data_IF_210061284271
#
_entry.id   IF_210061284271
#
_cell.length_a   1.000
_cell.length_b   1.000
_cell.length_c   1.000
_cell.angle_alpha   90.00
_cell.angle_beta   90.00
_cell.angle_gamma   90.00
#
_symmetry.space_group_name_H-M   'P 1'
#
loop_
_entity.id
_entity.type
_entity.pdbx_description
1 polymer ?
#
# COMPACT_ATOMS: atom_id res chain seq x y z
N UNK A 1 -11.81 23.30 18.10
CA UNK A 1 -11.41 24.12 19.01
C UNK A 1 -10.73 25.02 18.88
N UNK A 2 -10.20 26.03 19.32
CA UNK A 2 -9.20 27.26 19.10
C UNK A 2 -8.06 26.52 19.40
N UNK A 3 -6.91 25.89 19.10
CA UNK A 3 -5.43 25.79 19.93
C UNK A 3 -5.02 26.83 19.77
N UNK A 4 -5.44 28.40 19.72
CA UNK A 4 -4.34 30.10 19.44
C UNK A 4 -3.60 30.21 20.27
N UNK A 5 -4.04 29.79 21.39
CA UNK A 5 -3.80 30.46 23.03
C UNK A 5 -2.36 29.84 23.65
N UNK A 6 -2.09 28.56 23.64
CA UNK A 6 -0.87 28.40 24.00
C UNK A 6 0.62 28.75 22.96
N UNK A 7 1.86 29.45 23.69
CA UNK A 7 2.67 29.61 22.99
C UNK A 7 3.66 28.33 22.58
N UNK A 8 3.49 27.27 23.44
CA UNK A 8 4.01 26.07 23.30
C UNK A 8 3.73 25.25 22.14
N UNK A 9 2.22 25.11 22.34
CA UNK A 9 1.15 24.55 20.87
C UNK A 9 1.37 25.44 19.49
N UNK A 10 1.88 26.43 19.31
CA UNK A 10 2.07 26.83 18.45
C UNK A 10 3.42 26.98 18.11
N UNK A 11 4.50 26.71 18.61
CA UNK A 11 5.91 26.35 18.12
C UNK A 11 6.01 24.67 18.25
N UNK A 12 5.45 24.26 18.80
CA UNK A 12 5.13 22.23 18.11
C UNK A 12 4.44 22.65 16.68
N UNK A 13 3.74 23.23 16.95
CA UNK A 13 2.86 23.56 15.51
C UNK A 13 3.41 23.72 13.89
N UNK A 14 4.23 24.99 14.55
CA UNK A 14 5.35 25.46 13.25
C UNK A 14 6.12 23.92 13.26
N UNK A 15 6.99 23.96 14.01
CA UNK A 15 7.93 22.44 13.96
C UNK A 15 7.20 21.21 13.00
N UNK A 16 6.21 20.71 13.47
CA UNK A 16 5.30 20.08 12.88
C UNK A 16 5.18 20.03 11.49
N UNK A 17 4.25 21.51 11.39
CA UNK A 17 3.83 22.02 9.65
C UNK A 17 5.04 21.77 8.64
N UNK A 18 6.55 22.06 9.19
CA UNK A 18 7.82 22.05 8.05
C UNK A 18 7.87 20.95 7.74
N UNK A 19 8.18 21.00 6.16
CA UNK A 19 8.47 19.40 5.33
C UNK A 19 9.65 18.95 5.94
N UNK A 20 10.24 19.95 6.55
CA UNK A 20 11.58 19.47 7.26
C UNK A 20 11.72 18.35 7.95
N UNK A 21 10.58 18.04 8.90
CA UNK A 21 10.07 17.16 10.01
C UNK A 21 9.86 15.90 9.27
N UNK A 22 8.87 15.91 8.11
CA UNK A 22 8.50 14.65 7.65
C UNK A 22 9.85 13.94 7.12
N UNK A 23 10.84 14.88 6.34
CA UNK A 23 12.11 14.28 5.68
C UNK A 23 13.10 13.72 6.47
N UNK A 24 13.37 14.60 8.12
CA UNK A 24 13.87 13.50 8.79
C UNK A 24 13.16 12.54 9.71
N UNK A 25 11.99 12.04 9.27
CA UNK A 25 11.47 11.01 9.85
C UNK A 25 11.85 9.98 8.67
N UNK A 26 11.41 10.29 7.38
CA UNK A 26 11.89 9.61 5.86
C UNK A 26 13.25 9.18 6.28
N UNK A 27 14.44 9.76 6.92
CA UNK A 27 15.59 9.51 6.72
C UNK A 27 15.97 8.98 8.08
N UNK A 28 15.57 8.96 9.21
CA UNK A 28 15.38 7.76 10.32
C UNK A 28 15.06 6.52 9.70
N UNK A 29 13.82 6.73 9.16
CA UNK A 29 13.22 5.15 8.32
C UNK A 29 14.38 4.77 7.69
N UNK A 30 15.15 5.07 6.94
CA UNK A 30 15.89 5.01 5.99
C UNK A 30 17.05 4.44 6.82
N UNK A 31 17.92 4.83 8.13
CA UNK A 31 18.58 4.40 8.44
C UNK A 31 18.82 3.65 9.28
N UNK A 32 17.34 2.88 9.99
CA UNK A 32 17.11 1.85 10.43
C UNK A 32 16.87 0.95 9.72
N UNK A 33 16.38 0.70 8.46
CA UNK A 33 15.96 -0.20 7.56
C UNK A 33 17.85 -0.25 6.92
N UNK A 34 18.75 0.11 7.19
CA UNK A 34 19.90 0.04 7.00
C UNK A 34 20.72 -0.34 7.76
N UNK A 35 20.31 -0.05 9.33
CA UNK A 35 21.25 -0.74 10.20
C UNK A 35 20.88 -2.18 10.49
N UNK A 36 19.54 -2.17 10.42
CA UNK A 36 18.67 -3.35 10.68
C UNK A 36 19.79 -4.52 9.70
N UNK A 37 19.81 -4.17 8.27
CA UNK A 37 19.93 -5.42 7.45
C UNK A 37 21.61 -5.83 7.90
N UNK A 38 22.45 -4.43 8.00
CA UNK A 38 23.96 -4.41 8.37
C UNK A 38 23.89 -5.69 9.13
N UNK A 39 23.24 -5.07 10.82
CA UNK A 39 22.86 -6.30 11.71
C UNK A 39 22.19 -7.35 11.46
N UNK A 40 21.71 -7.63 10.62
CA UNK A 40 21.08 -9.04 10.66
C UNK A 40 22.52 -9.65 9.99
N UNK A 41 22.88 -9.07 8.96
CA UNK A 41 23.88 -10.17 7.78
C UNK A 41 25.34 -10.57 9.29
N UNK A 42 25.13 -9.65 10.26
CA UNK A 42 26.63 -9.50 10.76
C UNK A 42 26.43 -10.53 12.24
N UNK A 43 24.87 -10.76 12.31
CA UNK A 43 23.98 -11.51 13.83
C UNK A 43 23.86 -12.62 13.61
N UNK A 44 23.92 -13.04 12.02
CA UNK A 44 23.15 -14.35 11.43
C UNK A 44 23.32 -15.33 12.02
N UNK A 45 24.31 -15.84 12.35
CA UNK A 45 24.48 -17.31 13.65
C UNK A 45 24.30 -17.22 14.79
N UNK A 46 24.80 -15.79 15.36
CA UNK A 46 24.30 -15.52 17.32
C UNK A 46 23.33 -14.95 17.50
N UNK A 47 22.21 -14.90 16.54
CA UNK A 47 20.73 -14.96 16.91
C UNK A 47 19.99 -16.07 17.61
N UNK A 48 20.47 -17.04 17.43
CA UNK A 48 20.38 -18.33 18.14
C UNK A 48 20.76 -18.36 19.47
N UNK A 49 21.90 -17.97 19.60
CA UNK A 49 22.51 -18.57 20.59
C UNK A 49 22.61 -17.46 21.61
N UNK A 50 22.41 -16.13 21.68
CA UNK A 50 22.45 -15.02 22.57
C UNK A 50 21.45 -14.48 22.58
N UNK A 51 20.63 -14.47 23.92
CA UNK A 51 19.57 -13.19 24.46
C UNK A 51 20.04 -12.15 24.57
N UNK A 52 21.06 -11.41 24.77
CA UNK A 52 21.30 -10.01 24.49
C UNK A 52 22.03 -9.21 23.10
N UNK A 53 20.64 -9.67 21.91
CA UNK A 53 21.22 -8.89 20.47
C UNK A 53 21.27 -7.19 21.02
N UNK A 54 22.52 -6.83 20.23
CA UNK A 54 22.50 -5.40 19.78
C UNK A 54 21.75 -5.01 18.81
N UNK A 55 20.78 -5.63 17.93
CA UNK A 55 19.74 -5.52 17.12
C UNK A 55 18.31 -5.25 18.13
N UNK A 56 18.37 -6.27 19.62
CA UNK A 56 17.01 -5.80 20.23
C UNK A 56 17.31 -4.35 20.66
N UNK A 57 18.94 -4.35 21.02
CA UNK A 57 18.29 -2.63 21.86
C UNK A 57 18.29 -1.90 20.98
N UNK A 58 19.03 -1.93 19.26
CA UNK A 58 18.97 -0.71 18.37
C UNK A 58 16.88 -0.34 17.73
N UNK A 59 16.00 -1.84 18.05
CA UNK A 59 15.15 -1.84 17.51
C UNK A 59 14.14 -0.79 18.27
N UNK A 60 14.40 -1.52 20.04
CA UNK A 60 13.68 -0.23 20.93
C UNK A 60 13.95 0.84 20.90
N UNK A 61 14.94 1.35 20.50
CA UNK A 61 15.39 2.94 20.66
C UNK A 61 14.17 3.65 19.25
N UNK A 62 14.59 2.60 17.88
CA UNK A 62 14.10 3.01 17.07
C UNK A 62 12.54 3.17 17.26
N UNK A 63 11.99 2.08 17.63
CA UNK A 63 10.57 2.43 17.99
C UNK A 63 9.99 3.44 19.36
N UNK A 64 11.50 3.78 19.93
CA UNK A 64 10.65 4.82 21.42
C UNK A 64 10.94 6.43 20.04
N UNK A 65 11.56 6.30 19.05
CA UNK A 65 11.59 7.47 18.59
C UNK A 65 10.26 7.63 17.44
N UNK A 66 9.94 6.45 17.08
CA UNK A 66 9.26 6.43 16.36
C UNK A 66 7.56 6.55 17.67
N UNK A 67 7.25 6.36 18.23
CA UNK A 67 6.20 6.77 18.74
C UNK A 67 6.19 8.02 19.33
N UNK A 68 7.59 8.21 19.72
CA UNK A 68 7.64 10.06 20.12
C UNK A 68 7.19 10.73 18.59
N UNK A 69 7.65 10.09 17.52
CA UNK A 69 7.32 10.96 16.42
C UNK A 69 5.68 11.22 16.19
N UNK A 70 5.02 10.11 16.41
CA UNK A 70 3.51 10.12 16.19
C UNK A 70 2.75 10.92 17.26
N UNK A 71 3.09 10.45 18.44
CA UNK A 71 2.60 11.27 19.67
C UNK A 71 2.57 13.15 19.49
N UNK A 72 3.99 13.48 18.77
CA UNK A 72 3.95 14.70 18.39
C UNK A 72 3.21 15.61 17.22
N UNK A 73 3.25 14.27 16.23
CA UNK A 73 2.03 14.39 15.27
C UNK A 73 0.83 14.64 15.21
N UNK A 74 0.33 13.94 16.80
CA UNK A 74 -0.75 13.50 17.05
C UNK A 74 -1.57 15.05 17.84
N UNK A 75 -0.26 15.29 18.88
CA UNK A 75 -0.97 16.34 19.55
C UNK A 75 -0.52 17.78 18.92
N UNK A 76 -0.12 17.39 17.93
CA UNK A 76 0.71 19.11 16.92
C UNK A 76 -0.76 19.47 16.14
N UNK A 77 -1.58 18.19 15.11
CA UNK A 77 -2.09 18.05 14.55
C UNK A 77 -3.88 18.09 15.04
N UNK A 78 -3.87 17.34 15.46
CA UNK A 78 -5.14 16.83 16.37
C UNK A 78 -5.89 15.71 15.61
N UNK A 79 -6.37 14.96 16.33
CA UNK A 79 -6.88 13.65 15.88
C UNK A 79 -7.50 13.41 14.38
N UNK A 80 -8.67 14.66 13.94
CA UNK A 80 -9.07 14.46 13.03
C UNK A 80 -8.77 14.82 12.26
N UNK A 81 -7.67 15.64 12.01
CA UNK A 81 -7.06 16.01 10.71
C UNK A 81 -5.74 14.85 10.35
N UNK A 82 -5.49 14.29 11.59
CA UNK A 82 -4.49 13.18 11.61
C UNK A 82 -5.09 12.35 10.55
N UNK A 83 -6.38 11.56 11.35
CA UNK A 83 -7.26 10.74 10.25
C UNK A 83 -7.53 10.58 9.23
N UNK A 84 -7.48 12.30 8.44
CA UNK A 84 -7.87 12.64 7.28
C UNK A 84 -6.38 11.83 5.95
N UNK A 85 -5.82 12.21 6.59
CA UNK A 85 -3.87 11.92 6.13
C UNK A 85 -3.86 10.33 5.83
N UNK A 86 -4.00 9.63 4.57
CA UNK A 86 -4.00 8.34 4.44
C UNK A 86 -2.48 7.86 5.19
N UNK A 87 -1.77 8.70 4.81
CA UNK A 87 -0.24 8.15 5.23
C UNK A 87 0.44 8.33 6.49
N UNK A 88 0.02 9.24 7.44
CA UNK A 88 -0.07 9.50 9.07
C UNK A 88 -0.78 8.23 9.40
N UNK A 89 -2.32 8.14 8.84
CA UNK A 89 -3.03 6.64 9.29
C UNK A 89 -1.99 5.42 9.35
N UNK A 90 -1.29 5.26 8.11
CA UNK A 90 -0.50 4.35 8.06
C UNK A 90 0.40 4.27 8.69
N UNK A 91 1.42 5.16 9.22
CA UNK A 91 2.07 5.33 9.79
C UNK A 91 1.76 5.31 11.21
N UNK A 92 0.75 5.70 12.06
CA UNK A 92 0.33 5.35 12.96
C UNK A 92 0.26 4.12 13.30
N UNK A 93 -0.62 3.20 12.44
CA UNK A 93 -0.69 2.00 12.48
C UNK A 93 0.35 0.82 12.52
N UNK A 94 1.23 1.09 11.97
CA UNK A 94 2.47 0.49 12.00
C UNK A 94 3.22 0.48 12.84
N UNK A 95 3.40 2.37 13.53
CA UNK A 95 4.30 2.50 14.91
C UNK A 95 3.19 1.72 15.97
N UNK A 96 1.89 1.56 15.67
CA UNK A 96 1.08 1.00 17.00
C UNK A 96 1.21 -0.74 17.44
N UNK A 97 1.29 -1.31 16.19
CA UNK A 97 2.00 -2.96 15.81
C UNK A 97 3.50 -2.70 16.47
N UNK A 98 4.25 -1.83 15.57
CA UNK A 98 5.61 -2.07 16.77
C UNK A 98 5.60 -1.82 18.13
N UNK A 99 5.00 -0.69 18.45
CA UNK A 99 4.79 -0.41 20.29
C UNK A 99 4.22 -1.88 21.12
N UNK A 100 3.30 -2.62 20.55
CA UNK A 100 2.81 -3.61 20.94
C UNK A 100 3.63 -4.60 20.71
N UNK A 101 3.93 -5.07 19.84
CA UNK A 101 5.21 -6.00 19.75
C UNK A 101 6.64 -5.75 20.63
N UNK A 102 6.85 -4.81 20.81
CA UNK A 102 7.60 -4.47 21.69
C UNK A 102 7.37 -4.37 23.24
N UNK A 103 6.57 -3.95 23.90
CA UNK A 103 5.62 -4.18 24.88
C UNK A 103 5.91 -5.52 24.85
N UNK A 104 5.02 -6.38 24.32
CA UNK A 104 5.15 -7.64 24.41
C UNK A 104 6.76 -8.36 24.61
N UNK A 105 7.40 -8.20 23.72
CA UNK A 105 9.17 -8.36 23.86
C UNK A 105 9.69 -7.98 25.16
N UNK A 106 9.57 -6.64 25.59
CA UNK A 106 9.83 -6.85 27.22
C UNK A 106 9.21 -6.66 27.92
N UNK A 107 7.74 -7.66 27.94
CA UNK A 107 6.95 -8.49 28.99
C UNK A 107 7.39 -9.34 29.42
N UNK A 108 8.01 -10.34 28.26
CA UNK A 108 8.39 -11.34 28.06
C UNK A 108 9.93 -11.53 28.98
N UNK A 109 10.46 -10.61 28.49
CA UNK A 109 12.84 -10.63 28.17
C UNK A 109 13.02 -9.95 29.09
N UNK A 110 12.29 -8.87 29.55
CA UNK A 110 12.76 -8.04 30.33
C UNK A 110 13.08 -6.59 29.11
N UNK A 111 13.86 -5.81 29.68
CA UNK A 111 14.40 -4.25 28.90
C UNK A 111 15.44 -4.96 28.34
N UNK A 112 15.64 -4.94 27.03
CA UNK A 112 16.95 -5.37 25.76
C UNK A 112 18.41 -4.68 26.80
N UNK A 113 18.43 -3.77 27.64
CA UNK A 113 19.47 -3.40 28.60
C UNK A 113 20.15 -3.87 29.75
N UNK A 114 18.86 -4.83 29.91
CA UNK A 114 18.92 -5.29 31.61
C UNK A 114 19.09 -6.75 31.25
N UNK A 115 20.59 -6.95 31.70
CA UNK A 115 21.07 -8.55 31.93
C UNK A 115 19.94 -9.28 33.04
N UNK A 116 18.97 -9.39 32.86
CA UNK A 116 18.03 -9.65 33.61
C UNK A 116 18.00 -11.75 33.30
N UNK A 117 18.67 -12.49 34.30
CA UNK A 117 18.71 -13.48 34.00
C UNK A 117 17.30 -13.84 34.05
N UNK A 118 16.17 -13.06 33.88
CA UNK A 118 14.76 -13.87 34.03
C UNK A 118 15.17 -15.31 33.40
N UNK A 119 14.18 -16.37 34.62
CA UNK A 119 13.77 -17.48 33.39
C UNK A 119 12.99 -17.60 32.34
N UNK A 120 13.93 -17.98 31.44
CA UNK A 120 12.93 -17.99 30.23
C UNK A 120 11.67 -18.25 30.62
N UNK A 121 10.51 -18.13 29.81
CA UNK A 121 9.17 -18.37 30.47
C UNK A 121 9.02 -19.77 29.98
N UNK A 122 8.36 -20.47 30.48
CA UNK A 122 8.36 -22.05 30.31
C UNK A 122 8.28 -22.06 28.90
N UNK A 123 8.62 -23.38 28.36
CA UNK A 123 9.35 -23.73 27.25
C UNK A 123 7.43 -24.25 26.56
N UNK A 124 6.36 -24.18 27.05
CA UNK A 124 5.41 -24.06 26.37
C UNK A 124 4.32 -23.12 25.67
N UNK A 125 5.23 -22.22 25.74
CA UNK A 125 4.73 -20.92 25.46
C UNK A 125 4.87 -20.73 23.41
N UNK A 126 3.94 -20.76 22.99
CA UNK A 126 3.79 -20.45 21.29
C UNK A 126 4.95 -20.38 20.57
N UNK A 127 5.52 -21.29 19.36
CA UNK A 127 6.43 -21.11 18.52
C UNK A 127 6.04 -19.49 18.27
N UNK A 128 5.05 -18.77 17.80
CA UNK A 128 5.57 -17.68 17.89
C UNK A 128 5.37 -16.56 18.70
N UNK A 129 5.96 -16.77 20.21
CA UNK A 129 6.40 -15.91 20.99
C UNK A 129 7.93 -16.24 21.06
N UNK A 130 8.17 -16.95 20.71
CA UNK A 130 10.31 -17.04 20.75
C UNK A 130 11.13 -16.03 20.25
N UNK A 131 11.74 -15.54 21.20
CA UNK A 131 12.49 -14.26 20.83
C UNK A 131 13.23 -14.28 19.76
N UNK A 132 13.86 -15.45 18.86
CA UNK A 132 14.08 -14.85 17.45
C UNK A 132 12.86 -14.48 16.78
N UNK A 133 11.69 -15.49 17.29
CA UNK A 133 10.27 -15.02 16.33
C UNK A 133 10.05 -13.67 16.64
N UNK A 134 10.02 -13.21 17.79
CA UNK A 134 9.69 -11.53 17.80
C UNK A 134 10.81 -10.40 17.43
N UNK A 135 11.61 -11.25 17.33
CA UNK A 135 13.17 -9.83 16.87
C UNK A 135 12.55 -10.24 15.19
N UNK A 136 12.38 -11.62 14.50
CA UNK A 136 11.69 -10.89 13.47
C UNK A 136 10.76 -10.54 12.66
N UNK A 137 9.75 -10.59 14.04
CA UNK A 137 8.87 -10.08 13.64
C UNK A 137 8.62 -8.39 13.37
N UNK A 138 9.50 -7.56 14.56
CA UNK A 138 10.02 -6.26 14.66
C UNK A 138 10.68 -6.10 13.45
N UNK A 139 11.94 -6.83 13.17
CA UNK A 139 12.15 -6.69 11.75
C UNK A 139 11.89 -6.21 10.80
N UNK A 140 10.35 -7.48 10.24
CA UNK A 140 9.49 -7.36 9.00
C UNK A 140 8.97 -6.50 9.01
N UNK A 141 8.18 -5.58 10.51
CA UNK A 141 7.50 -4.23 10.77
C UNK A 141 8.39 -3.04 10.09
N UNK A 142 9.54 -2.91 10.53
CA UNK A 142 10.48 -2.30 10.26
C UNK A 142 10.94 -1.67 8.76
N UNK A 143 10.41 -3.17 8.05
CA UNK A 143 10.45 -3.04 6.74
C UNK A 143 9.20 -2.68 6.22
N UNK A 144 8.22 -2.59 6.21
CA UNK A 144 7.02 -1.92 6.29
C UNK A 144 6.86 -0.60 6.95
N UNK A 145 7.79 -0.14 6.84
CA UNK A 145 7.90 1.58 7.36
C UNK A 145 8.33 2.18 6.35
N UNK A 146 9.63 1.10 5.62
CA UNK A 146 10.23 2.25 4.48
C UNK A 146 9.03 2.79 3.67
N UNK A 147 7.44 1.77 3.42
CA UNK A 147 6.82 2.25 2.42
C UNK A 147 6.18 3.21 2.71
N UNK A 148 6.23 4.42 3.81
CA UNK A 148 6.31 5.42 3.95
C UNK A 148 6.85 6.83 3.05
N UNK A 149 8.14 5.96 2.65
CA UNK A 149 8.69 7.11 1.67
C UNK A 149 7.98 7.00 0.13
N UNK A 150 7.23 6.02 -0.58
CA UNK A 150 6.96 6.07 -1.65
C UNK A 150 6.10 6.90 -1.51
N UNK A 151 4.49 7.66 -0.90
CA UNK A 151 4.02 8.94 -1.22
C UNK A 151 5.00 10.17 -1.99
N UNK A 152 6.16 10.50 -1.09
CA UNK A 152 6.91 11.55 -1.29
C UNK A 152 7.61 11.57 -2.75
N UNK A 153 8.19 10.56 -3.41
CA UNK A 153 8.44 10.27 -4.69
C UNK A 153 7.11 10.25 -6.00
N UNK A 154 7.27 11.47 -6.66
CA UNK A 154 6.53 11.48 -7.83
C UNK A 154 6.40 10.52 -8.50
N UNK A 155 7.60 9.75 -9.05
CA UNK A 155 7.27 8.84 -10.23
C UNK A 155 6.81 7.20 -9.26
N UNK A 156 7.43 7.01 -8.07
CA UNK A 156 6.66 5.99 -6.97
C UNK A 156 5.39 5.97 -6.73
N UNK A 157 4.46 6.96 -6.18
CA UNK A 157 3.52 7.54 -5.84
C UNK A 157 2.46 7.44 -7.32
N UNK A 158 3.15 7.70 -8.41
CA UNK A 158 1.65 7.54 -9.64
C UNK A 158 2.03 5.94 -9.90
N UNK A 159 3.49 5.04 -9.89
CA UNK A 159 2.93 3.62 -9.81
C UNK A 159 2.00 3.37 -9.15
N UNK A 160 2.21 3.61 -7.89
CA UNK A 160 0.89 2.62 -6.62
C UNK A 160 -0.27 3.11 -7.11
N UNK A 161 -0.41 4.43 -7.45
CA UNK A 161 -1.63 4.82 -8.11
C UNK A 161 -2.61 4.24 -8.98
N UNK A 162 -1.62 4.02 -10.08
CA UNK A 162 -2.04 3.57 -11.24
C UNK A 162 -2.34 1.90 -11.37
N UNK A 163 -1.44 1.03 -10.49
CA UNK A 163 -1.48 0.22 -9.97
C UNK A 163 -2.96 -0.23 -9.22
N UNK A 164 -2.71 0.37 -8.03
CA UNK A 164 -4.35 0.38 -7.37
C UNK A 164 -5.49 1.00 -8.25
N UNK A 165 -5.30 1.73 -9.13
CA UNK A 165 -6.40 1.92 -10.30
C UNK A 165 -6.84 0.72 -10.78
N UNK A 166 -5.63 -0.01 -11.39
CA UNK A 166 -5.86 -0.93 -12.27
C UNK A 166 -6.10 -2.34 -11.58
N UNK A 167 -5.91 -2.63 -10.02
CA UNK A 167 -6.91 -3.64 -9.11
C UNK A 167 -8.18 -3.29 -8.92
N UNK A 168 -8.56 -1.96 -8.78
CA UNK A 168 -9.79 -1.99 -9.32
C UNK A 168 -11.09 -2.57 -10.53
N UNK A 169 -10.66 -1.89 -11.44
CA UNK A 169 -10.96 -2.43 -12.91
C UNK A 169 -10.53 -3.90 -13.11
N UNK A 170 -9.57 -4.97 -12.37
CA UNK A 170 -9.89 -6.16 -12.65
C UNK A 170 -10.18 -7.19 -11.57
N UNK A 171 -11.35 -6.29 -10.29
CA UNK A 171 -11.88 -6.81 -9.55
C UNK A 171 -12.92 -7.95 -9.97
N UNK A 172 -13.54 -7.84 -10.99
CA UNK A 172 -14.80 -8.72 -11.26
C UNK A 172 -13.78 -9.53 -11.81
N UNK A 173 -13.39 -9.63 -12.35
CA UNK A 173 -12.02 -10.63 -13.18
C UNK A 173 -11.28 -11.67 -12.15
N UNK A 174 -11.25 -11.34 -11.01
CA UNK A 174 -10.36 -11.79 -9.99
C UNK A 174 -11.64 -12.67 -9.28
N UNK A 175 -13.01 -12.78 -9.37
CA UNK A 175 -14.04 -13.56 -8.98
C UNK A 175 -14.11 -14.68 -9.75
N UNK A 176 -13.82 -15.05 -11.32
CA UNK A 176 -13.50 -15.91 -11.97
C UNK A 176 -12.25 -16.92 -11.59
N UNK A 177 -11.37 -16.08 -11.21
CA UNK A 177 -10.22 -16.90 -10.94
C UNK A 177 -10.60 -17.53 -9.95
N UNK A 178 -11.12 -17.05 -9.05
CA UNK A 178 -11.23 -17.48 -7.46
C UNK A 178 -12.56 -19.01 -7.60
N UNK A 179 -13.62 -18.98 -8.53
CA UNK A 179 -14.71 -19.57 -8.77
C UNK A 179 -13.67 -20.47 -9.56
N UNK A 180 -13.07 -20.64 -10.29
CA UNK A 180 -12.13 -21.76 -11.36
C UNK A 180 -11.49 -22.76 -10.37
N UNK A 181 -10.52 -22.10 -9.54
CA UNK A 181 -10.22 -22.41 -8.80
C UNK A 181 -10.39 -23.36 -7.55
N UNK A 182 -11.72 -22.68 -6.83
CA UNK A 182 -12.57 -23.70 -5.92
C UNK A 182 -13.22 -24.92 -6.79
N UNK A 183 -13.82 -24.90 -8.14
CA UNK A 183 -13.97 -25.77 -8.62
C UNK A 183 -13.12 -26.95 -8.78
N UNK A 184 -11.82 -26.68 -9.45
CA UNK A 184 -10.85 -27.56 -9.14
C UNK A 184 -10.49 -28.15 -7.75
N UNK A 185 -9.63 -27.03 -7.27
CA UNK A 185 -9.42 -27.38 -5.68
C UNK A 185 -10.52 -28.64 -4.97
N UNK A 186 -11.65 -28.29 -5.53
CA UNK A 186 -12.59 -29.71 -4.63
C UNK A 186 -12.72 -30.62 -5.76
N UNK A 187 -12.71 -30.91 -6.79
CA UNK A 187 -12.59 -31.79 -7.55
C UNK A 187 -10.75 -32.56 -7.26
N UNK A 188 -9.61 -31.75 -7.30
CA UNK A 188 -8.81 -33.07 -7.22
C UNK A 188 -9.11 -33.12 -6.04
N UNK A 189 -9.25 -32.66 -4.65
CA UNK A 189 -9.51 -32.98 -3.50
C UNK A 189 -10.16 -34.48 -3.90
N UNK A 190 -11.14 -34.66 -4.05
CA UNK A 190 -12.27 -35.51 -4.59
C UNK A 190 -11.67 -36.96 -5.75
N UNK A 191 -10.65 -36.58 -6.43
CA UNK A 191 -10.24 -37.23 -6.71
C UNK A 191 -8.52 -37.80 -6.63
N UNK A 192 -7.98 -37.24 -5.80
CA UNK A 192 -6.31 -37.48 -5.37
C UNK A 192 -6.17 -36.83 -4.08
N UNK A 193 -7.05 -37.63 -2.88
CA UNK A 193 -7.10 -37.32 -1.65
C UNK A 193 -6.01 -38.57 -0.82
N UNK A 194 -5.09 -38.10 -0.42
CA UNK A 194 -4.12 -39.04 0.44
C UNK A 194 -3.16 -39.79 -0.70
N UNK A 195 -3.21 -39.32 -1.74
CA UNK A 195 -2.22 -39.91 -2.83
C UNK A 195 -0.88 -39.43 -2.65
N UNK A 196 -0.18 -38.46 -2.25
CA UNK A 196 1.16 -38.65 -2.00
C UNK A 196 1.75 -38.40 -0.74
N UNK A 197 0.88 -38.51 -0.02
CA UNK A 197 1.22 -38.36 1.38
C UNK A 197 2.33 -39.94 1.46
N UNK A 198 3.56 -39.30 2.34
CA UNK A 198 4.39 -40.93 3.01
C UNK A 198 4.20 -41.55 3.38
N UNK A 199 3.28 -41.47 4.36
CA UNK A 199 2.50 -42.06 5.18
C UNK A 199 1.27 -43.16 4.88
N UNK A 200 0.75 -42.36 3.71
CA UNK A 200 -0.35 -42.90 3.47
C UNK A 200 -0.33 -43.98 2.18
N UNK A 201 0.51 -43.31 1.64
CA UNK A 201 0.85 -44.56 0.01
C UNK A 201 2.13 -45.16 0.42
N UNK A 202 1.43 -46.38 0.58
CA UNK A 202 1.70 -47.91 0.63
C UNK A 202 3.69 -47.81 1.10
N UNK A 203 3.69 -47.64 2.05
CA UNK A 203 4.72 -48.26 3.13
C UNK A 203 5.09 -49.53 3.37
N UNK A 204 4.78 -50.46 1.97
CA UNK A 204 4.86 -51.75 2.02
C UNK A 204 5.02 -52.44 0.62
N UNK A 205 4.82 -51.75 -0.36
CA UNK A 205 5.30 -52.88 -1.78
C UNK A 205 5.12 -51.58 -3.32
N UNK A 206 5.56 -50.74 -3.70
CA UNK A 206 5.18 -49.85 -4.86
C UNK A 206 5.87 -48.80 -4.53
N UNK A 207 6.19 -47.88 -3.41
CA UNK A 207 7.20 -46.92 -3.39
C UNK A 207 8.88 -47.09 -3.49
N UNK A 208 9.27 -47.51 -4.83
CA UNK A 208 10.92 -47.74 -4.86
C UNK A 208 10.77 -46.43 -4.52
N UNK A 209 11.53 -45.72 -3.53
CA UNK A 209 11.82 -44.31 -3.57
C UNK A 209 12.58 -44.14 -4.85
N UNK A 210 12.10 -43.52 -5.98
CA UNK A 210 12.71 -43.25 -7.12
C UNK A 210 13.71 -42.24 -7.01
N UNK A 211 15.34 -43.16 -6.80
CA UNK A 211 16.16 -42.54 -6.91
C UNK A 211 16.74 -42.09 -8.08
N UNK A 212 15.78 -41.49 -9.29
CA UNK A 212 15.86 -41.45 -9.94
C UNK A 212 16.14 -39.59 -10.02
N UNK A 213 17.01 -39.12 -10.66
CA UNK A 213 17.23 -37.88 -10.22
C UNK A 213 16.05 -36.47 -11.00
N UNK A 214 15.59 -36.09 -10.33
CA UNK A 214 14.26 -34.98 -10.64
C UNK A 214 13.02 -35.98 -10.54
N UNK A 215 12.62 -37.09 -9.95
CA UNK A 215 11.48 -37.88 -9.46
C UNK A 215 11.02 -36.54 -8.37
N UNK A 216 9.52 -36.72 -8.03
CA UNK A 216 8.80 -36.24 -7.11
C UNK A 216 9.02 -36.57 -5.54
N UNK A 217 9.82 -37.36 -5.47
CA UNK A 217 9.98 -37.99 -4.25
C UNK A 217 11.56 -37.55 -3.80
N UNK A 218 12.37 -37.50 -5.20
CA UNK A 218 13.93 -36.58 -4.88
C UNK A 218 13.63 -35.26 -4.38
N UNK A 219 13.18 -34.83 -5.27
CA UNK A 219 12.41 -33.18 -5.11
C UNK A 219 11.46 -32.50 -3.56
N UNK A 220 11.01 -33.91 -3.04
CA UNK A 220 10.48 -33.53 -1.45
C UNK A 220 9.06 -32.77 -1.94
N UNK A 221 8.73 -32.88 -2.97
CA UNK A 221 7.24 -32.52 -2.79
C UNK A 221 6.17 -32.92 -2.38
N UNK A 222 6.11 -33.49 -1.28
CA UNK A 222 5.16 -34.01 -0.62
C UNK A 222 3.95 -33.24 0.26
N UNK A 223 4.63 -31.97 0.54
CA UNK A 223 3.40 -30.92 0.69
C UNK A 223 2.44 -30.45 -0.34
N UNK A 224 3.01 -30.85 -1.55
CA UNK A 224 2.28 -30.56 -3.23
C UNK A 224 0.87 -31.41 -3.05
N UNK A 225 0.18 -31.53 -2.38
CA UNK A 225 -0.95 -32.63 -2.47
C UNK A 225 -2.07 -31.94 -2.30
N UNK A 226 -3.41 -32.94 -2.16
CA UNK A 226 -4.72 -32.21 -2.35
C UNK A 226 -5.21 -33.00 -1.22
N UNK A 227 -4.37 -33.06 -0.16
CA UNK A 227 -5.19 -33.91 0.86
C UNK A 227 -5.70 -32.70 1.38
N UNK A 228 -6.11 -30.95 1.60
CA UNK A 228 -6.45 -30.38 2.13
C UNK A 228 -6.56 -29.00 1.33
N UNK A 229 -7.83 -28.46 1.37
CA UNK A 229 -7.82 -27.21 0.44
C UNK A 229 -6.91 -25.97 0.48
N UNK A 230 -6.16 -26.38 1.54
CA UNK A 230 -4.97 -24.89 1.02
C UNK A 230 -3.86 -25.67 0.49
N UNK A 231 -3.36 -27.13 0.81
CA UNK A 231 -2.91 -27.42 -0.03
C UNK A 231 -2.92 -27.49 -1.56
N UNK A 232 -4.05 -27.76 -1.77
CA UNK A 232 -4.72 -27.91 -2.94
C UNK A 232 -4.60 -26.93 -3.99
N UNK A 233 -4.61 -25.57 -3.69
CA UNK A 233 -4.34 -24.37 -3.79
C UNK A 233 -3.46 -24.00 -4.03
N UNK A 234 -2.12 -24.18 -3.09
CA UNK A 234 -0.86 -24.05 -3.65
C UNK A 234 -0.44 -24.72 -4.66
N UNK A 235 -1.16 -26.21 -4.98
CA UNK A 235 -0.79 -27.18 -5.92
C UNK A 235 -1.48 -26.49 -7.48
N UNK A 236 -2.34 -26.15 -7.54
CA UNK A 236 -2.87 -25.22 -8.54
C UNK A 236 -2.69 -24.28 -9.18
N UNK A 237 -1.47 -23.58 -7.88
CA UNK A 237 -0.96 -22.27 -8.01
C UNK A 237 0.47 -22.91 -8.74
N UNK A 238 1.09 -23.87 -8.44
CA UNK A 238 2.19 -24.52 -9.19
C UNK A 238 2.39 -24.59 -10.58
N UNK A 239 0.98 -25.88 -10.60
CA UNK A 239 1.07 -26.18 -11.97
C UNK A 239 0.29 -24.73 -13.30
N UNK A 240 -0.22 -23.52 -12.57
CA UNK A 240 -0.50 -22.77 -13.37
C UNK A 240 0.61 -21.82 -13.80
N UNK A 241 1.88 -21.75 -13.00
CA UNK A 241 3.45 -21.65 -13.59
C UNK A 241 3.64 -22.19 -14.38
N UNK A 242 3.49 -23.69 -14.50
CA UNK A 242 3.76 -24.48 -15.52
C UNK A 242 4.97 -24.88 -15.18
N UNK A 243 6.44 -24.65 -14.17
CA UNK A 243 7.12 -24.86 -14.11
C UNK A 243 6.95 -26.75 -13.38
N UNK A 244 7.90 -27.01 -13.69
CA UNK A 244 8.07 -28.87 -13.55
C UNK A 244 6.76 -29.44 -13.23
N UNK A 245 6.06 -29.09 -13.83
CA UNK A 245 4.56 -29.52 -14.11
C UNK A 245 4.42 -30.88 -14.42
N UNK A 246 5.60 -31.05 -14.88
CA UNK A 246 5.85 -32.70 -15.97
C UNK A 246 5.56 -33.61 -14.49
N UNK A 247 6.14 -33.42 -13.84
CA UNK A 247 7.07 -33.98 -12.51
C UNK A 247 5.33 -34.45 -11.86
N UNK A 248 4.41 -33.74 -11.49
CA UNK A 248 3.38 -33.97 -11.24
C UNK A 248 2.26 -35.07 -11.86
N UNK A 249 2.28 -34.60 -13.64
CA UNK A 249 1.88 -35.93 -14.19
C UNK A 249 2.39 -37.08 -14.32
N UNK A 250 3.81 -37.33 -14.21
CA UNK A 250 4.41 -38.42 -14.17
C UNK A 250 3.86 -39.26 -12.90
N UNK A 251 3.76 -38.58 -12.04
CA UNK A 251 3.66 -39.02 -10.32
C UNK A 251 2.66 -39.60 -10.03
N UNK A 252 1.16 -38.63 -10.73
CA UNK A 252 0.00 -38.89 -9.79
C UNK A 252 -0.97 -39.73 -11.35
N UNK A 253 0.03 -39.98 -12.53
CA UNK A 253 -0.62 -40.92 -13.12
C UNK A 253 0.31 -42.74 -13.09
N UNK A 254 1.33 -42.47 -12.24
CA UNK A 254 2.19 -43.89 -12.01
C UNK A 254 1.55 -44.30 -10.59
N UNK A 255 0.70 -43.28 -9.77
CA UNK A 255 0.34 -43.67 -8.62
C UNK A 255 -1.46 -44.09 -8.55
N UNK A 256 -1.86 -43.23 -9.18
CA UNK A 256 -3.42 -43.44 -9.62
C UNK A 256 -4.28 -44.07 -10.72
N UNK A 257 -3.79 -43.56 -11.73
CA UNK A 257 -4.11 -44.25 -12.92
C UNK A 257 -3.29 -43.18 -14.58
N UNK A 258 -2.86 -43.32 -15.34
CA UNK A 258 -2.78 -42.83 -16.53
C UNK A 258 -3.78 -41.74 -16.95
N UNK A 259 -4.78 -41.42 -17.03
CA UNK A 259 -6.19 -40.76 -16.90
C UNK A 259 -5.88 -39.80 -15.79
N UNK A 260 -5.45 -40.00 -14.79
CA UNK A 260 -5.07 -38.53 -13.73
C UNK A 260 -4.83 -37.42 -14.74
N UNK A 261 -3.87 -37.86 -15.63
CA UNK A 261 -3.54 -37.10 -16.56
C UNK A 261 -4.25 -35.81 -17.56
N UNK A 262 -5.56 -36.19 -17.64
CA UNK A 262 -6.75 -35.45 -18.19
C UNK A 262 -6.97 -34.20 -16.86
N UNK A 263 -7.11 -33.91 -15.86
CA UNK A 263 -7.12 -33.73 -14.92
C UNK A 263 -6.31 -32.36 -15.03
N UNK A 264 -5.05 -32.96 -15.40
CA UNK A 264 -4.06 -31.48 -14.86
C UNK A 264 -3.82 -30.64 -16.59
N UNK A 265 -4.16 -31.75 -17.24
CA UNK A 265 -4.15 -31.20 -18.86
C UNK A 265 -5.37 -30.48 -18.97
N UNK A 266 -6.72 -30.10 -18.47
CA UNK A 266 -7.21 -29.67 -18.46
C UNK A 266 -7.40 -28.56 -17.46
N UNK A 267 -6.82 -28.66 -16.59
CA UNK A 267 -6.85 -27.15 -15.21
C UNK A 267 -5.59 -26.38 -16.35
N UNK A 268 -4.23 -26.68 -17.50
CA UNK A 268 -3.46 -26.26 -18.16
C UNK A 268 -4.52 -25.37 -19.09
N UNK A 269 -5.28 -26.21 -19.69
CA UNK A 269 -6.19 -25.23 -20.60
C UNK A 269 -7.35 -24.24 -20.09
N UNK A 270 -7.43 -24.65 -18.85
CA UNK A 270 -8.25 -23.61 -18.17
C UNK A 270 -7.76 -22.48 -17.45
N UNK A 271 -6.46 -22.62 -16.97
CA UNK A 271 -6.07 -21.56 -16.43
C UNK A 271 -4.83 -20.70 -16.86
N UNK A 272 -3.96 -22.07 -17.69
CA UNK A 272 -3.05 -21.20 -18.47
C UNK A 272 -3.42 -20.46 -19.82
N UNK A 273 -3.73 -21.55 -20.49
CA UNK A 273 -4.33 -20.99 -21.85
C UNK A 273 -5.37 -20.05 -21.82
N UNK A 274 -6.87 -20.03 -21.13
CA UNK A 274 -7.81 -19.47 -21.37
C UNK A 274 -7.58 -18.06 -20.24
N UNK A 275 -7.35 -18.58 -18.40
CA UNK A 275 -7.33 -17.30 -17.38
C UNK A 275 -6.09 -16.42 -18.01
N UNK A 276 -4.84 -17.10 -17.91
CA UNK A 276 -3.61 -15.78 -18.30
C UNK A 276 -3.92 -14.96 -19.18
N UNK A 277 -4.05 -15.68 -20.20
CA UNK A 277 -4.04 -14.91 -21.62
C UNK A 277 -5.52 -13.50 -21.48
N UNK A 278 -6.66 -14.13 -20.73
CA UNK A 278 -7.49 -13.38 -20.72
C UNK A 278 -7.43 -12.66 -19.56
N UNK A 279 -6.37 -12.40 -18.45
CA UNK A 279 -5.92 -12.03 -17.58
C UNK A 279 -4.87 -10.78 -18.36
N UNK A 280 -4.17 -10.97 -19.20
CA UNK A 280 -3.26 -9.95 -19.93
C UNK A 280 -3.59 -9.57 -20.79
N UNK A 281 -4.79 -9.92 -21.52
CA UNK A 281 -5.75 -8.71 -22.70
C UNK A 281 -6.88 -7.90 -21.81
N UNK A 282 -7.27 -8.43 -20.71
CA UNK A 282 -7.50 -7.39 -19.74
C UNK A 282 -7.11 -6.34 -18.91
N UNK A 283 -5.78 -6.86 -18.29
CA UNK A 283 -4.47 -5.46 -18.20
C UNK A 283 -4.38 -4.87 -19.43
N UNK A 284 -4.32 -5.05 -21.08
CA UNK A 284 -3.83 -4.66 -21.81
C UNK A 284 -4.70 -3.22 -22.14
N UNK A 285 -6.60 -4.10 -22.11
CA UNK A 285 -7.55 -3.19 -22.05
C UNK A 285 -7.02 -1.91 -21.00
N UNK A 286 -7.32 -2.26 -20.17
CA UNK A 286 -7.27 -1.42 -19.09
C UNK A 286 -6.16 -0.46 -19.23
N UNK A 287 -5.45 -0.87 -19.27
CA UNK A 287 -3.96 0.04 -19.75
C UNK A 287 -3.97 0.90 -21.13
N UNK A 288 -4.92 0.27 -22.24
CA UNK A 288 -5.48 1.31 -23.44
C UNK A 288 -6.56 2.22 -22.94
N UNK A 289 -7.38 2.04 -22.51
CA UNK A 289 -8.19 2.57 -21.87
C UNK A 289 -7.87 4.18 -20.99
N UNK A 290 -7.22 3.64 -19.77
CA UNK A 290 -6.69 4.62 -19.33
C UNK A 290 -5.19 5.19 -19.92
N UNK A 291 -4.31 4.89 -21.26
CA UNK A 291 -3.84 5.97 -21.92
C UNK A 291 -4.82 7.01 -22.75
N UNK A 292 -5.93 6.04 -23.62
CA UNK A 292 -6.69 7.20 -24.35
C UNK A 292 -7.70 8.19 -23.80
N UNK A 293 -7.85 7.78 -22.82
CA UNK A 293 -8.62 8.59 -21.35
C UNK A 293 -7.73 10.06 -21.47
N UNK A 294 -6.57 9.89 -21.25
CA UNK A 294 -4.89 10.20 -20.64
C UNK A 294 -4.72 11.17 -21.74
N UNK A 295 -4.85 10.87 -23.24
CA UNK A 295 -4.94 11.74 -24.49
C UNK A 295 -5.88 12.48 -25.07
N UNK A 296 -6.94 12.00 -24.53
CA UNK A 296 -8.18 12.87 -24.64
C UNK A 296 -8.12 14.16 -23.96
N UNK A 297 -7.89 13.95 -22.82
CA UNK A 297 -7.36 15.14 -21.55
C UNK A 297 -6.53 15.54 -22.17
N UNK A 298 -5.38 15.69 -22.69
CA UNK A 298 -4.41 16.15 -23.05
C UNK A 298 -5.22 17.04 -24.35
N UNK A 299 -5.75 15.99 -25.31
CA UNK A 299 -6.81 17.28 -26.41
C UNK A 299 -7.37 17.83 -26.28
N UNK A 300 -8.06 17.81 -25.50
CA UNK A 300 -9.13 18.64 -24.68
C UNK A 300 -8.39 19.89 -23.85
N UNK A 301 -7.62 19.78 -23.17
CA UNK A 301 -7.09 20.66 -22.37
C UNK A 301 -6.15 21.51 -23.55
N UNK A 302 -5.70 21.00 -24.74
CA UNK A 302 -4.99 21.91 -25.42
C UNK A 302 -6.08 23.14 -26.33
N UNK A 303 -7.02 22.60 -27.07
CA UNK A 303 -8.27 23.14 -27.75
C UNK A 303 -9.05 23.84 -26.88
N UNK A 304 -8.76 23.87 -25.41
CA UNK A 304 -9.95 24.48 -24.42
C UNK A 304 -8.54 25.97 -24.26
N UNK A 305 -7.14 25.76 -24.09
CA UNK A 305 -5.94 26.67 -24.35
C UNK A 305 -6.18 27.69 -25.76
N UNK A 306 -6.26 27.03 -26.93
CA UNK A 306 -6.26 27.80 -27.36
C UNK A 306 -7.28 28.69 -28.11
N UNK A 307 -8.88 27.85 -27.53
CA UNK A 307 -10.25 28.94 -27.75
C UNK A 307 -10.02 29.99 -26.85
N UNK A 308 -9.08 29.65 -25.75
CA UNK A 308 -9.23 30.72 -24.33
C UNK A 308 -8.27 32.05 -24.91
N UNK A 309 -7.37 31.42 -25.88
CA UNK A 309 -6.47 32.81 -26.31
C UNK A 309 -7.01 33.12 -27.70
N UNK A 310 -8.03 32.16 -28.20
CA UNK A 310 -8.81 33.20 -29.90
C UNK A 310 -10.04 34.01 -29.14
N UNK A 311 -10.41 33.75 -28.04
CA UNK A 311 -11.56 34.80 -27.33
C UNK A 311 -11.10 35.70 -26.53
N UNK A 312 -9.84 35.56 -25.96
CA UNK A 312 -9.38 36.94 -25.29
C UNK A 312 -8.87 37.99 -26.16
N UNK A 313 -8.11 37.11 -27.31
CA UNK A 313 -7.76 37.96 -28.56
C UNK A 313 -8.77 38.89 -29.30
N UNK A 314 -9.85 38.04 -29.69
CA UNK A 314 -11.20 38.59 -30.21
C UNK A 314 -11.58 39.95 -29.22
N UNK A 315 -12.08 39.82 -27.77
CA UNK A 315 -12.44 40.39 -26.70
C UNK A 315 -11.40 41.46 -26.48
N UNK A 316 -10.37 41.65 -27.15
CA UNK A 316 -9.57 42.71 -26.60
C UNK A 316 -9.43 43.36 -27.89
N UNK A 317 -9.89 42.91 -29.08
CA UNK A 317 -9.64 43.71 -30.49
C UNK A 317 -11.29 44.17 -30.23
N UNK A 318 -12.27 43.92 -29.69
CA UNK A 318 -13.69 44.23 -29.43
C UNK A 318 -13.56 45.54 -28.83
N UNK A 319 -12.78 45.56 -27.47
CA UNK A 319 -12.77 46.41 -26.69
C UNK A 319 -11.73 47.75 -27.10
N UNK A 320 -10.49 47.45 -28.01
CA UNK A 320 -10.09 48.58 -28.40
C UNK A 320 -11.46 48.78 -29.83
N UNK A 321 -11.90 48.55 -30.48
CA UNK A 321 -12.79 48.98 -31.75
C UNK A 321 -13.51 50.20 -30.88
N UNK A 322 -14.19 50.20 -29.74
CA UNK A 322 -15.08 50.50 -28.63
C UNK A 322 -14.64 51.73 -28.14
N UNK A 323 -13.01 51.51 -27.70
CA UNK A 323 -12.48 52.38 -26.60
C UNK A 323 -11.48 53.73 -27.44
N UNK A 324 -11.76 53.71 -28.87
CA UNK A 324 -11.50 55.18 -29.54
C UNK A 324 -12.74 56.43 -29.83
N UNK A 325 -14.02 55.62 -29.06
CA UNK A 325 -14.94 56.40 -28.95
C UNK A 325 -15.58 56.39 -27.92
N UNK A 326 -15.42 55.16 -26.76
CA UNK A 326 -15.48 56.04 -25.37
C UNK A 326 -14.92 57.02 -24.46
N UNK A 327 -15.24 58.12 -24.62
CA UNK A 327 -15.16 59.12 -23.60
C UNK A 327 -15.83 59.23 -22.31
N UNK A 328 -14.83 58.90 -21.16
CA UNK A 328 -15.38 58.29 -20.04
C UNK A 328 -15.49 59.80 -19.77
N UNK A 329 -17.19 59.54 -19.27
CA UNK A 329 -17.69 60.76 -18.66
C UNK A 329 -16.87 61.28 -17.09
N UNK A 330 -16.65 62.67 -16.63
CA UNK A 330 -16.39 63.41 -15.78
C UNK A 330 -17.56 63.09 -14.76
N UNK A 331 -16.98 62.69 -13.66
CA UNK A 331 -17.71 62.49 -12.52
C UNK A 331 -18.60 63.57 -11.94
N UNK A 332 -18.41 64.68 -12.74
CA UNK A 332 -19.48 66.04 -12.60
C UNK A 332 -20.69 65.61 -13.32
N UNK A 333 -20.45 65.37 -14.28
CA UNK A 333 -21.10 64.87 -15.64
C UNK A 333 -22.39 64.07 -15.03
N UNK A 334 -21.49 62.57 -14.42
CA UNK A 334 -22.42 61.45 -13.95
C UNK A 334 -23.43 61.93 -12.73
N UNK A 335 -22.88 63.22 -12.12
CA UNK A 335 -23.46 63.82 -11.18
C UNK A 335 -24.51 64.17 -11.37
N UNK A 336 -24.75 65.30 -12.42
CA UNK A 336 -25.27 65.69 -12.92
C UNK A 336 -26.81 65.21 -13.79
N UNK A 337 -26.57 63.86 -14.16
CA UNK A 337 -27.53 63.26 -14.87
C UNK A 337 -28.04 62.26 -13.66
N UNK A 338 -27.56 62.15 -12.83
CA UNK A 338 -28.36 61.24 -11.83
C UNK A 338 -29.30 62.25 -10.88
N UNK A 339 -28.99 63.24 -10.89
CA UNK A 339 -29.40 64.28 -10.16
C UNK A 339 -31.35 63.86 -10.84
N UNK A 340 -31.37 64.00 -12.32
CA UNK A 340 -32.61 63.94 -12.62
C UNK A 340 -33.40 62.89 -12.54
N UNK A 341 -32.91 61.57 -12.14
CA UNK A 341 -34.01 60.59 -12.09
C UNK A 341 -34.24 60.69 -10.83
N UNK A 342 -35.41 60.00 -10.89
CA UNK A 342 -36.58 60.21 -9.81
C UNK A 342 -36.59 59.29 -8.31
N UNK A 343 -35.27 58.46 -8.65
CA UNK A 343 -34.98 56.90 -7.88
C UNK A 343 -33.56 56.84 -7.32
N UNK A 344 -32.80 57.94 -7.48
CA UNK A 344 -31.19 57.76 -6.96
C UNK A 344 -31.21 59.26 -5.97
N UNK A 345 -31.58 59.43 -4.97
CA UNK A 345 -31.41 60.59 -3.73
C UNK A 345 -29.92 60.24 -3.47
N UNK A 346 -28.80 61.16 -3.80
CA UNK A 346 -27.66 60.57 -3.01
C UNK A 346 -27.64 61.98 -1.79
N UNK A 347 -27.57 61.78 -0.48
CA UNK A 347 -27.47 62.37 -0.12
C UNK A 347 -25.74 62.29 0.82
N UNK A 348 -25.49 63.63 -0.21
CA UNK A 348 -23.73 63.59 0.42
C UNK A 348 -23.95 64.31 1.86
N UNK A 349 -23.49 63.25 2.65
CA UNK A 349 -22.80 63.52 4.29
C UNK A 349 -21.73 63.86 4.57
N UNK A 350 -21.57 64.95 4.58
CA UNK A 350 -20.50 65.78 5.26
C UNK A 350 -20.30 65.26 6.71
N UNK A 351 -19.30 64.96 7.33
CA UNK A 351 -18.66 64.69 8.16
C UNK A 351 -18.84 63.81 9.20
N UNK A 352 -17.63 62.52 9.12
CA UNK A 352 -17.26 62.18 10.38
C UNK A 352 -18.03 61.12 11.25
N UNK A 353 -17.75 59.50 10.71
CA UNK A 353 -17.78 58.58 11.75
C UNK A 353 -17.49 57.09 10.92
N UNK A 354 -16.64 56.48 11.06
CA UNK A 354 -16.39 55.00 10.85
C UNK A 354 -17.45 54.21 11.26
N UNK A 355 -17.85 53.65 10.02
CA UNK A 355 -18.42 52.11 9.80
C UNK A 355 -18.78 51.87 7.96
N UNK A 356 -18.34 51.27 7.53
CA UNK A 356 -19.29 50.73 6.37
C UNK A 356 -18.92 49.02 6.77
N UNK A 357 -20.59 49.13 6.64
CA UNK A 357 -21.00 47.47 6.93
C UNK A 357 -21.65 47.22 5.47
N UNK A 358 -20.85 46.43 4.83
CA UNK A 358 -21.36 46.10 3.23
C UNK A 358 -22.06 44.33 3.79
N UNK A 359 -23.67 44.58 3.59
CA UNK A 359 -24.01 43.76 3.03
C UNK A 359 -24.48 43.27 1.50
N UNK A 360 -24.05 42.56 1.15
CA UNK A 360 -24.05 41.61 0.05
C UNK A 360 -23.62 40.40 -0.60
#
# INVERSE_FOLDING_TARGET
MSYVQNALLRKIQILVSNKCFDYVGDFMAAVNVLLVSILLDYEYDNIWKNTNSHLAIVNFFFVLYYLLEQLIKLWAVGWQRYRSCKVNLYCGFITLLLVATEIVHVSMYGLPFTHSSGNPPAKDMDIFFSLANMIRIINMLIIFRILRIVPNFKSLSLIVETLTKLLKHLRPFGGIIVAVYYVFAILGMMLFDGVTNPSVVGANKTRLYAKECGSFDQLQYYANNFDDFGAALVVLWDLMVVNNWHVFLKEYALVVNKWAQLYFVAWYLISVILIINLFVALILEAFISQWETKQRRLRENSLSSLVTEATSHVGGRFHQLFSCNLVEPVEADLLNELRGHRHYGFRIQTSSQHTVAFRL
#
